data_IF_912990417784
#
_entry.id   IF_912990417784
#
_cell.length_a   1.000
_cell.length_b   1.000
_cell.length_c   1.000
_cell.angle_alpha   90.00
_cell.angle_beta   90.00
_cell.angle_gamma   90.00
#
_symmetry.space_group_name_H-M   'P 1'
#
loop_
_entity.id
_entity.type
_entity.pdbx_description
1 polymer ?
#
# COMPACT_ATOMS: atom_id res chain seq x y z
N UNK A 1 -4.19 -29.13 59.52
CA UNK A 1 -5.00 -27.27 59.44
C UNK A 1 -3.73 -26.79 58.25
N UNK A 2 -4.35 -26.73 57.06
CA UNK A 2 -4.43 -26.03 56.36
C UNK A 2 -2.73 -25.54 55.77
N UNK A 3 -2.41 -26.49 54.34
CA UNK A 3 -2.51 -25.96 53.05
C UNK A 3 -2.00 -23.90 52.44
N UNK A 4 -1.30 -24.27 51.69
CA UNK A 4 -1.02 -23.58 50.47
C UNK A 4 0.46 -23.13 50.37
N UNK A 5 0.87 -24.05 49.08
CA UNK A 5 0.86 -23.64 47.68
C UNK A 5 1.67 -22.99 46.73
N UNK A 6 2.27 -23.15 46.13
CA UNK A 6 3.71 -22.83 45.19
C UNK A 6 3.69 -21.95 44.62
N UNK A 7 5.61 -20.54 44.28
CA UNK A 7 5.33 -19.97 43.99
C UNK A 7 5.06 -19.86 42.19
N UNK A 8 4.58 -19.01 42.21
CA UNK A 8 4.00 -18.34 40.94
C UNK A 8 5.33 -18.66 39.20
N UNK A 9 5.24 -19.38 38.51
CA UNK A 9 5.83 -19.20 37.10
C UNK A 9 5.42 -17.99 36.65
N UNK A 10 5.59 -16.71 37.42
CA UNK A 10 5.87 -15.65 36.21
C UNK A 10 6.25 -15.79 34.70
N UNK A 11 5.44 -16.18 33.80
CA UNK A 11 4.86 -16.19 32.58
C UNK A 11 5.62 -14.87 31.93
N UNK A 12 6.97 -14.86 31.78
CA UNK A 12 7.58 -13.88 30.77
C UNK A 12 6.68 -13.37 29.40
N UNK A 13 6.08 -12.27 29.35
CA UNK A 13 5.69 -12.19 27.77
C UNK A 13 7.22 -11.97 27.17
N UNK A 14 7.78 -13.67 26.54
CA UNK A 14 8.09 -13.27 25.57
C UNK A 14 7.48 -11.48 24.37
N UNK A 15 8.62 -11.08 24.04
CA UNK A 15 8.31 -9.78 23.26
C UNK A 15 8.34 -10.33 21.83
N UNK A 16 6.11 -10.20 21.71
CA UNK A 16 6.13 -10.59 20.43
C UNK A 16 6.46 -9.94 19.44
N UNK A 17 7.07 -9.92 18.61
CA UNK A 17 7.91 -8.98 17.65
C UNK A 17 6.43 -8.04 17.29
N UNK A 18 6.23 -6.73 17.29
CA UNK A 18 5.61 -5.72 16.74
C UNK A 18 4.81 -6.06 15.66
N UNK A 19 4.13 -6.69 15.17
CA UNK A 19 3.18 -6.79 14.45
C UNK A 19 2.15 -5.45 14.09
N UNK A 20 2.70 -4.87 13.08
CA UNK A 20 1.68 -4.03 12.63
C UNK A 20 0.55 -4.02 12.91
N UNK A 21 -0.69 -3.11 13.95
CA UNK A 21 -1.66 -3.55 13.54
C UNK A 21 -2.44 -3.40 12.21
N UNK A 22 -3.14 -4.10 11.59
CA UNK A 22 -4.10 -3.58 10.07
C UNK A 22 -5.04 -2.66 10.56
N UNK A 23 -4.92 -1.59 9.90
CA UNK A 23 -6.06 -0.90 10.05
C UNK A 23 -7.24 -0.87 9.11
N UNK A 24 -8.55 -0.92 9.36
CA UNK A 24 -9.83 -1.22 8.39
C UNK A 24 -10.84 -0.21 8.79
N UNK A 25 -11.44 0.33 7.46
CA UNK A 25 -12.63 1.25 8.00
C UNK A 25 -13.50 -0.26 7.50
N UNK A 26 -14.35 -0.71 8.18
CA UNK A 26 -16.00 -0.89 7.58
C UNK A 26 -17.07 -0.52 7.33
N UNK A 27 -17.73 -0.32 6.33
CA UNK A 27 -18.73 0.22 6.13
C UNK A 27 -20.33 0.29 6.92
N UNK A 28 -21.03 1.20 6.85
CA UNK A 28 -21.87 0.89 7.85
C UNK A 28 -23.03 -0.51 7.25
N UNK A 29 -22.91 -0.77 6.32
CA UNK A 29 -23.43 -1.53 6.03
C UNK A 29 -23.18 -3.11 6.44
N UNK A 30 -21.87 -3.18 6.27
CA UNK A 30 -21.34 -4.67 7.42
C UNK A 30 -22.07 -4.78 8.48
N UNK A 31 -22.20 -3.68 9.70
CA UNK A 31 -22.15 -3.15 10.54
C UNK A 31 -23.71 -4.14 10.82
N UNK A 32 -24.85 -2.94 10.22
CA UNK A 32 -26.07 -3.51 10.00
C UNK A 32 -26.13 -5.14 9.46
N UNK A 33 -25.71 -5.86 8.95
CA UNK A 33 -25.26 -6.72 8.42
C UNK A 33 -24.61 -8.18 8.95
N UNK A 34 -23.95 -7.37 9.73
CA UNK A 34 -23.27 -8.46 10.78
C UNK A 34 -24.48 -8.88 12.41
N UNK A 35 -25.21 -7.24 12.72
CA UNK A 35 -26.10 -7.65 13.50
C UNK A 35 -27.28 -8.60 12.98
N UNK A 36 -27.44 -8.61 12.30
CA UNK A 36 -28.84 -9.49 11.45
C UNK A 36 -28.37 -10.81 11.13
N UNK A 37 -27.14 -10.83 10.71
CA UNK A 37 -26.57 -12.10 10.34
C UNK A 37 -25.55 -12.79 11.78
N UNK A 38 -26.10 -13.90 12.56
CA UNK A 38 -25.13 -14.03 13.73
C UNK A 38 -24.26 -15.19 13.39
N UNK A 39 -23.99 -15.39 11.65
CA UNK A 39 -22.83 -16.49 11.29
C UNK A 39 -22.50 -15.69 9.90
N UNK A 40 -20.93 -16.45 9.53
CA UNK A 40 -20.57 -15.88 8.06
C UNK A 40 -19.51 -14.79 8.29
N UNK A 41 -19.08 -14.76 7.20
CA UNK A 41 -17.67 -13.72 7.21
C UNK A 41 -17.80 -12.42 7.76
N UNK A 42 -18.78 -11.83 7.59
CA UNK A 42 -19.22 -9.90 7.87
C UNK A 42 -19.48 -10.30 9.67
N UNK A 43 -20.04 -11.46 9.97
CA UNK A 43 -20.36 -11.12 11.41
C UNK A 43 -18.71 -11.25 11.96
N UNK A 44 -17.89 -12.49 11.78
CA UNK A 44 -16.95 -13.03 12.12
C UNK A 44 -15.93 -11.35 12.19
N UNK A 45 -15.62 -11.37 10.67
CA UNK A 45 -15.01 -9.42 10.68
C UNK A 45 -15.26 -8.25 11.81
N UNK A 46 -16.48 -8.19 12.22
CA UNK A 46 -16.94 -7.51 13.07
C UNK A 46 -16.29 -7.88 14.48
N UNK A 47 -17.24 -9.17 14.44
CA UNK A 47 -16.46 -9.79 15.96
C UNK A 47 -14.93 -9.28 16.61
N UNK A 48 -14.12 -9.61 15.16
CA UNK A 48 -12.45 -9.70 15.41
C UNK A 48 -11.90 -7.97 15.85
N UNK A 49 -13.18 -7.17 14.96
CA UNK A 49 -12.80 -5.83 15.08
C UNK A 49 -13.11 -5.21 16.51
N UNK A 50 -14.53 -5.70 17.06
CA UNK A 50 -14.83 -5.72 18.38
C UNK A 50 -13.77 -6.15 19.37
N UNK A 51 -12.78 -7.40 19.05
CA UNK A 51 -12.03 -7.62 19.67
C UNK A 51 -10.81 -7.19 20.19
N UNK A 52 -10.11 -6.12 19.26
CA UNK A 52 -9.05 -5.41 19.06
C UNK A 52 -8.22 -6.58 18.61
N UNK A 53 -8.39 -7.50 17.41
CA UNK A 53 -7.49 -7.98 16.46
C UNK A 53 -6.77 -7.07 14.98
N UNK A 54 -7.56 -6.29 15.00
CA UNK A 54 -7.25 -5.62 14.09
C UNK A 54 -7.57 -3.74 14.92
N UNK A 55 -7.52 -3.18 14.11
CA UNK A 55 -7.27 -1.75 14.46
C UNK A 55 -8.53 -0.75 13.91
N UNK A 56 -10.10 -0.86 14.47
CA UNK A 56 -10.94 -0.71 13.90
C UNK A 56 -11.17 0.55 13.54
N UNK A 57 -11.07 1.35 12.23
CA UNK A 57 -11.21 3.17 12.47
C UNK A 57 -12.56 3.33 12.32
N UNK A 58 -13.43 4.51 12.82
CA UNK A 58 -14.19 5.06 13.11
C UNK A 58 -14.66 6.53 13.13
N UNK A 59 -15.43 7.28 12.98
CA UNK A 59 -16.03 8.64 12.73
C UNK A 59 -17.25 8.68 13.37
N UNK A 60 -17.19 9.97 13.70
CA UNK A 60 -18.69 10.30 14.24
C UNK A 60 -19.78 10.00 12.96
N UNK A 61 -19.56 10.66 11.94
CA UNK A 61 -20.55 10.48 10.21
C UNK A 61 -21.00 8.94 10.26
N UNK A 62 -19.98 8.10 10.51
CA UNK A 62 -19.95 7.06 10.35
C UNK A 62 -20.78 6.08 11.95
N UNK A 63 -20.84 6.26 12.67
CA UNK A 63 -21.43 5.72 13.64
C UNK A 63 -22.59 6.39 13.65
N UNK A 64 -22.66 7.74 13.97
CA UNK A 64 -24.22 8.45 13.44
C UNK A 64 -24.74 7.44 12.12
N UNK A 65 -24.23 7.25 11.21
CA UNK A 65 -25.05 6.66 10.65
C UNK A 65 -25.22 5.11 10.59
N UNK A 66 -24.48 4.35 11.33
CA UNK A 66 -25.09 3.07 11.79
C UNK A 66 -25.90 3.31 12.82
N UNK A 67 -25.91 4.06 13.70
CA UNK A 67 -27.02 4.39 14.33
C UNK A 67 -28.78 4.80 14.21
N UNK A 68 -28.21 5.49 13.06
CA UNK A 68 -29.51 6.16 12.28
C UNK A 68 -30.52 5.05 11.56
N UNK A 69 -29.48 4.10 11.03
CA UNK A 69 -30.09 2.74 10.22
C UNK A 69 -30.64 1.99 11.18
N UNK A 70 -30.13 1.84 11.99
CA UNK A 70 -30.37 0.58 13.38
C UNK A 70 -31.62 0.92 13.41
N UNK A 71 -31.70 2.37 13.77
CA UNK A 71 -33.07 2.71 14.61
C UNK A 71 -34.51 2.74 13.49
N UNK A 72 -34.15 2.16 12.21
CA UNK A 72 -35.40 2.01 11.02
C UNK A 72 -36.23 0.99 11.67
N UNK A 73 -37.44 0.36 11.86
CA UNK A 73 -38.64 -0.02 12.22
C UNK A 73 -38.50 -1.60 11.50
N UNK A 74 -38.07 -1.45 10.36
CA UNK A 74 -37.53 -2.52 9.68
C UNK A 74 -36.95 -3.74 10.01
N UNK A 75 -35.94 -3.20 10.81
CA UNK A 75 -35.13 -4.33 11.38
C UNK A 75 -35.71 -4.38 13.37
N UNK A 76 -36.58 -4.29 13.67
CA UNK A 76 -37.13 -4.65 14.82
C UNK A 76 -37.46 -6.03 14.99
N UNK A 77 -37.53 -6.99 13.88
CA UNK A 77 -37.74 -8.40 13.39
C UNK A 77 -36.41 -8.96 14.40
N UNK A 78 -35.09 -8.41 14.52
CA UNK A 78 -33.70 -9.11 14.60
C UNK A 78 -33.46 -8.79 15.72
N UNK A 79 -33.49 -7.45 15.96
CA UNK A 79 -33.20 -6.86 17.32
C UNK A 79 -33.66 -5.63 18.22
N UNK A 80 -33.52 -5.15 19.22
CA UNK A 80 -34.23 -4.50 20.07
C UNK A 80 -33.64 -3.37 19.98
N UNK A 81 -34.13 -2.02 20.79
CA UNK A 81 -33.29 -0.67 20.50
C UNK A 81 -32.50 -0.80 21.54
N UNK A 82 -32.23 -0.99 22.86
CA UNK A 82 -31.82 -1.42 23.76
C UNK A 82 -30.08 -2.32 22.79
N UNK A 83 -30.63 -3.27 22.37
CA UNK A 83 -29.47 -4.44 21.85
C UNK A 83 -29.03 -3.28 20.74
N UNK A 84 -29.41 -2.32 20.29
CA UNK A 84 -29.13 -1.61 19.08
C UNK A 84 -28.02 -0.50 19.35
N UNK A 85 -28.42 -0.01 20.88
CA UNK A 85 -27.75 1.24 21.16
C UNK A 85 -26.32 0.33 21.99
N UNK A 86 -26.45 -0.77 22.55
CA UNK A 86 -25.94 -1.59 23.53
C UNK A 86 -24.73 -1.72 22.22
N UNK A 87 -24.67 -1.91 20.83
CA UNK A 87 -23.96 -2.71 19.73
C UNK A 87 -23.18 -1.02 19.33
N UNK A 88 -24.01 0.02 19.04
CA UNK A 88 -22.79 1.46 18.98
C UNK A 88 -21.90 1.37 20.05
N UNK A 89 -22.39 1.60 21.03
CA UNK A 89 -21.83 2.00 22.15
C UNK A 89 -20.25 0.80 21.90
N UNK A 90 -20.86 -0.56 22.09
CA UNK A 90 -19.38 -1.77 21.45
C UNK A 90 -18.69 -1.24 20.54
N UNK A 91 -19.30 -0.46 19.62
CA UNK A 91 -18.08 -0.48 18.48
C UNK A 91 -17.27 1.06 18.79
N UNK A 92 -18.10 1.71 19.49
CA UNK A 92 -17.21 3.18 19.93
C UNK A 92 -16.35 2.73 20.47
N UNK A 93 -16.86 1.89 21.78
CA UNK A 93 -15.58 1.35 22.11
C UNK A 93 -14.21 1.00 21.88
N UNK A 94 -14.69 0.01 21.17
CA UNK A 94 -13.39 -0.97 20.36
C UNK A 94 -12.47 -0.21 19.57
N UNK A 95 -13.53 1.24 18.15
CA UNK A 95 -12.92 1.90 17.38
C UNK A 95 -12.15 3.19 17.44
N UNK A 96 -10.91 2.80 16.58
CA UNK A 96 -9.89 4.33 16.96
C UNK A 96 -11.04 5.56 15.62
N UNK A 97 -10.97 6.37 16.78
CA UNK A 97 -11.67 7.67 16.50
C UNK A 97 -11.34 8.22 15.72
N UNK A 98 -11.20 9.02 14.04
CA UNK A 98 -10.48 9.70 13.22
C UNK A 98 -11.72 10.97 13.11
N UNK A 99 -11.41 12.36 12.90
CA UNK A 99 -11.98 12.92 12.63
C UNK A 99 -12.69 13.24 11.47
N UNK A 100 -13.82 13.48 11.13
CA UNK A 100 -14.30 13.64 9.91
C UNK A 100 -13.55 15.05 8.94
N UNK A 101 -13.47 15.04 7.60
CA UNK A 101 -13.35 16.08 7.11
C UNK A 101 -14.21 16.73 6.80
N UNK A 102 -14.29 18.18 6.48
CA UNK A 102 -15.49 18.49 5.56
C UNK A 102 -16.34 18.22 4.58
N UNK A 103 -17.66 18.20 4.25
CA UNK A 103 -17.96 17.65 3.27
C UNK A 103 -17.51 18.68 2.02
N UNK A 104 -16.99 19.44 1.95
CA UNK A 104 -16.14 20.33 0.72
C UNK A 104 -14.92 19.57 0.00
N UNK A 105 -14.46 18.82 1.41
CA UNK A 105 -12.89 18.82 1.18
C UNK A 105 -13.04 17.41 0.94
N UNK A 106 -14.26 16.56 0.34
CA UNK A 106 -14.28 15.01 -0.10
C UNK A 106 -13.93 14.63 -0.99
N UNK A 107 -13.26 13.37 -1.01
CA UNK A 107 -12.99 13.30 -2.55
C UNK A 107 -14.32 13.05 -3.86
N UNK A 108 -14.17 12.48 -4.43
CA UNK A 108 -15.26 12.52 -5.74
C UNK A 108 -15.03 11.64 -6.51
N UNK A 109 -15.45 10.08 -6.30
CA UNK A 109 -14.71 8.74 -6.49
C UNK A 109 -15.85 8.19 -6.44
N UNK A 110 -16.61 8.00 -5.46
CA UNK A 110 -17.60 7.58 -5.18
C UNK A 110 -18.71 7.61 -6.39
N UNK A 111 -19.05 6.88 -7.24
CA UNK A 111 -20.80 6.75 -7.77
C UNK A 111 -22.09 7.88 -6.99
N UNK A 112 -21.97 6.79 -5.57
CA UNK A 112 -22.72 7.93 -4.69
C UNK A 112 -21.74 8.94 -3.89
N UNK A 113 -22.43 10.15 -4.05
CA UNK A 113 -21.58 11.18 -3.16
C UNK A 113 -21.87 10.85 -1.80
N UNK A 114 -22.82 10.02 -1.20
CA UNK A 114 -22.99 10.08 0.31
C UNK A 114 -22.07 8.86 0.55
N UNK A 115 -20.96 8.72 0.15
CA UNK A 115 -19.66 7.03 0.25
C UNK A 115 -18.34 7.33 0.41
N UNK A 116 -18.38 8.57 -0.11
CA UNK A 116 -16.88 9.12 -0.53
C UNK A 116 -16.48 9.82 0.93
N UNK A 117 -17.35 9.89 1.91
CA UNK A 117 -16.76 10.13 3.31
C UNK A 117 -16.13 8.56 3.94
N UNK A 118 -16.32 7.77 3.60
CA UNK A 118 -15.63 6.28 3.90
C UNK A 118 -14.11 6.09 3.20
N UNK A 119 -14.62 6.75 1.79
CA UNK A 119 -12.73 6.73 1.34
C UNK A 119 -12.20 7.91 1.68
N UNK A 120 -12.39 8.95 2.21
CA UNK A 120 -11.87 10.09 3.22
C UNK A 120 -11.33 9.90 4.61
N UNK A 121 -12.30 8.83 5.21
CA UNK A 121 -11.79 8.02 6.48
C UNK A 121 -10.95 6.97 6.29
N UNK A 122 -10.84 6.17 5.13
CA UNK A 122 -9.55 5.60 5.11
C UNK A 122 -8.40 6.12 4.75
N UNK A 123 -8.31 7.30 4.39
CA UNK A 123 -7.34 7.94 3.63
C UNK A 123 -7.04 8.63 4.98
N UNK A 124 -7.50 9.36 5.49
CA UNK A 124 -7.06 10.39 6.83
C UNK A 124 -6.38 9.42 7.78
N UNK A 125 -6.89 8.01 7.87
CA UNK A 125 -6.43 7.11 8.81
C UNK A 125 -5.55 5.96 8.58
N UNK A 126 -4.90 6.36 7.31
CA UNK A 126 -3.81 5.37 6.36
C UNK A 126 -4.15 4.21 6.22
N UNK A 127 -5.74 3.79 6.26
CA UNK A 127 -6.31 2.46 6.32
C UNK A 127 -5.73 1.43 5.20
N UNK A 128 -5.54 0.26 5.33
CA UNK A 128 -4.90 -0.67 4.63
C UNK A 128 -6.39 -1.26 4.12
N UNK A 129 -7.20 -0.85 4.32
CA UNK A 129 -8.14 -1.72 3.49
C UNK A 129 -9.79 -1.07 4.07
N UNK A 130 -10.45 -0.47 3.18
CA UNK A 130 -12.22 -0.24 3.19
C UNK A 130 -13.02 -1.26 2.76
N UNK A 131 -13.63 -1.83 3.74
CA UNK A 131 -14.65 -3.30 3.66
C UNK A 131 -15.98 -2.78 3.04
N UNK A 132 -16.29 -3.30 2.17
CA UNK A 132 -17.64 -3.18 1.52
C UNK A 132 -18.11 -4.61 1.02
N UNK A 133 -19.99 -4.54 1.28
CA UNK A 133 -20.96 -5.23 1.06
C UNK A 133 -21.51 -4.58 -0.90
N UNK A 134 -21.31 -3.23 -0.94
CA UNK A 134 -22.00 -2.37 -1.93
C UNK A 134 -20.93 -2.74 -3.10
N UNK A 135 -21.87 -3.02 -4.37
CA UNK A 135 -20.92 -3.10 -5.37
C UNK A 135 -20.22 -1.58 -5.95
N UNK A 136 -20.92 -0.73 -5.38
CA UNK A 136 -20.41 0.92 -6.14
C UNK A 136 -19.04 1.17 -4.95
N UNK A 137 -19.24 1.12 -3.85
CA UNK A 137 -18.23 0.81 -2.87
C UNK A 137 -16.91 0.62 -3.40
N UNK A 138 -17.40 -0.80 -3.75
CA UNK A 138 -16.10 -2.15 -4.48
C UNK A 138 -15.88 -1.46 -5.53
N UNK A 139 -16.12 -0.96 -6.37
CA UNK A 139 -15.59 -0.21 -7.89
C UNK A 139 -14.84 0.62 -7.44
N UNK A 140 -14.63 1.26 -6.50
CA UNK A 140 -14.27 2.26 -5.95
C UNK A 140 -12.48 2.07 -6.13
N UNK A 141 -11.82 2.95 -6.93
CA UNK A 141 -10.74 2.63 -6.82
C UNK A 141 -9.48 3.72 -6.86
N UNK A 142 -9.33 3.68 -5.57
CA UNK A 142 -8.17 4.64 -5.32
C UNK A 142 -6.47 4.72 -4.78
N UNK A 143 -5.95 5.18 -4.78
CA UNK A 143 -4.63 4.92 -4.57
C UNK A 143 -4.45 4.55 -2.97
N UNK A 144 -3.74 3.61 -3.23
CA UNK A 144 -2.98 3.18 -1.21
C UNK A 144 -4.10 2.58 -0.58
N UNK A 145 -5.80 2.14 -0.85
CA UNK A 145 -6.25 2.05 -0.54
C UNK A 145 -6.66 0.57 -1.35
N UNK A 146 -7.06 -0.86 -0.02
CA UNK A 146 -7.30 -1.78 -1.05
C UNK A 146 -8.86 -1.49 -0.60
N UNK A 147 -9.94 -1.60 -1.69
CA UNK A 147 -11.76 -1.84 -1.39
C UNK A 147 -11.96 -3.43 -1.61
N UNK A 148 -12.63 -3.88 -0.29
CA UNK A 148 -12.86 -5.13 -0.69
C UNK A 148 -13.88 -5.75 0.69
N UNK A 149 -14.22 -7.08 0.10
CA UNK A 149 -15.15 -7.92 0.82
C UNK A 149 -14.87 -8.28 1.94
N UNK A 150 -15.57 -8.61 3.00
CA UNK A 150 -15.55 -9.26 4.29
C UNK A 150 -14.27 -10.56 4.37
N UNK A 151 -15.08 -11.48 3.47
CA UNK A 151 -13.96 -12.66 3.49
C UNK A 151 -12.56 -12.22 3.00
N UNK A 152 -12.35 -11.75 1.54
CA UNK A 152 -10.81 -11.19 1.46
C UNK A 152 -9.96 -10.10 2.57
N UNK A 153 -10.61 -8.94 3.40
CA UNK A 153 -10.37 -9.15 5.14
C UNK A 153 -9.97 -9.76 5.48
N UNK A 154 -10.96 -10.89 5.73
CA UNK A 154 -10.26 -12.23 6.84
C UNK A 154 -9.15 -12.50 6.36
N UNK A 155 -8.78 -12.95 5.07
CA UNK A 155 -7.46 -13.33 4.57
C UNK A 155 -6.42 -12.42 5.12
N UNK A 156 -6.63 -11.44 4.17
CA UNK A 156 -5.58 -10.06 4.63
C UNK A 156 -4.97 -9.92 6.00
N UNK A 157 -6.13 -10.50 7.03
CA UNK A 157 -6.07 -10.22 8.42
C UNK A 157 -5.02 -11.74 8.72
N UNK A 158 -4.84 -12.37 8.44
CA UNK A 158 -4.20 -14.23 8.47
C UNK A 158 -2.95 -14.14 7.27
N UNK A 159 -2.69 -12.92 6.12
CA UNK A 159 -2.00 -13.29 5.48
C UNK A 159 -0.81 -12.47 6.81
N UNK A 160 0.16 -13.15 6.45
CA UNK A 160 2.20 -13.10 6.25
C UNK A 160 3.01 -13.73 4.78
N UNK A 161 3.99 -12.79 4.93
CA UNK A 161 4.58 -12.70 3.79
C UNK A 161 6.01 -13.48 4.59
N UNK A 162 7.17 -13.87 3.66
CA UNK A 162 8.68 -14.22 4.17
C UNK A 162 9.09 -13.22 4.82
N UNK A 163 8.86 -11.93 4.03
CA UNK A 163 9.49 -10.38 4.09
C UNK A 163 9.16 -9.97 5.32
N UNK A 164 7.94 -10.02 6.11
CA UNK A 164 7.02 -9.34 6.99
C UNK A 164 5.76 -9.88 7.06
N UNK A 165 4.99 -9.32 7.98
CA UNK A 165 3.61 -8.61 8.24
C UNK A 165 2.83 -7.80 7.34
N UNK A 166 4.35 -6.52 7.29
CA UNK A 166 3.90 -5.56 6.55
C UNK A 166 3.44 -5.69 5.04
N UNK A 167 4.01 -6.64 4.41
CA UNK A 167 3.64 -6.68 2.97
C UNK A 167 2.47 -7.57 2.86
N UNK A 168 1.71 -6.64 1.70
CA UNK A 168 0.09 -7.55 1.63
C UNK A 168 0.09 -7.70 0.23
N UNK A 169 -1.02 -8.70 -0.04
CA UNK A 169 -0.89 -9.09 -1.29
C UNK A 169 -2.00 -7.55 -1.84
N UNK A 170 -1.92 -7.75 -3.51
CA UNK A 170 -2.41 -6.52 -4.20
C UNK A 170 -2.54 -6.69 -5.27
N UNK A 171 -3.43 -6.22 -6.44
CA UNK A 171 -3.46 -6.40 -7.57
C UNK A 171 -2.65 -5.47 -8.53
N UNK A 172 -2.55 -6.07 -10.09
CA UNK A 172 -1.52 -5.30 -10.68
C UNK A 172 -1.86 -3.75 -11.67
N UNK A 173 -3.42 -3.52 -11.55
CA UNK A 173 -4.01 -2.58 -11.83
C UNK A 173 -3.74 -1.45 -10.67
N UNK A 174 -3.84 -2.02 -9.27
CA UNK A 174 -3.72 -1.05 -8.52
C UNK A 174 -2.00 -0.87 -8.73
N UNK A 175 -1.14 -1.45 -8.56
CA UNK A 175 0.23 -0.71 -8.84
C UNK A 175 0.30 0.06 -10.01
N UNK A 176 -0.57 -0.35 -11.20
CA UNK A 176 -0.30 0.86 -12.17
C UNK A 176 -1.17 2.64 -11.56
N UNK A 177 -2.23 2.08 -11.10
CA UNK A 177 -2.51 3.45 -10.77
C UNK A 177 -1.96 4.30 -9.56
N UNK A 178 -0.78 3.87 -8.96
CA UNK A 178 -0.83 4.31 -7.63
C UNK A 178 0.66 5.01 -7.81
N UNK A 179 1.49 4.18 -9.51
CA UNK A 179 2.72 4.96 -10.27
C UNK A 179 2.14 5.83 -10.62
N UNK A 180 0.80 6.42 -11.34
CA UNK A 180 0.21 7.30 -11.37
C UNK A 180 0.09 8.59 -10.65
N UNK A 181 -0.96 8.36 -9.59
CA UNK A 181 -0.90 8.98 -8.50
C UNK A 181 0.39 9.70 -7.97
N UNK A 182 1.09 8.56 -7.83
CA UNK A 182 2.88 9.29 -6.91
C UNK A 182 3.32 10.28 -7.95
N UNK A 183 3.21 10.24 -9.46
CA UNK A 183 3.82 10.68 -10.33
C UNK A 183 5.31 9.79 -10.43
N UNK A 184 5.35 8.59 -10.23
CA UNK A 184 6.60 7.66 -10.27
C UNK A 184 6.74 7.51 -12.15
N UNK A 185 5.64 7.28 -12.69
CA UNK A 185 5.38 6.87 -14.11
C UNK A 185 6.74 7.53 -14.70
N UNK A 186 7.23 8.02 -14.87
CA UNK A 186 8.37 8.48 -15.36
C UNK A 186 9.81 7.67 -15.48
N UNK A 187 10.34 7.60 -14.20
CA UNK A 187 11.32 6.57 -13.64
C UNK A 187 10.60 4.88 -14.00
N UNK A 188 9.46 4.86 -13.97
CA UNK A 188 9.14 3.30 -14.08
C UNK A 188 9.62 3.17 -15.28
N UNK A 189 9.25 4.29 -16.58
CA UNK A 189 9.40 3.92 -17.96
C UNK A 189 10.56 3.54 -18.13
N UNK A 190 11.43 4.67 -17.64
CA UNK A 190 12.93 4.57 -17.96
C UNK A 190 13.49 3.29 -17.35
N UNK A 191 12.92 2.53 -16.21
CA UNK A 191 13.34 1.03 -15.66
C UNK A 191 13.31 0.33 -17.05
N UNK A 192 11.83 0.02 -17.37
CA UNK A 192 11.28 -1.31 -18.19
C UNK A 192 11.88 -0.95 -19.45
N UNK A 193 11.97 0.18 -20.01
CA UNK A 193 12.92 0.08 -21.57
C UNK A 193 14.37 -0.05 -21.07
N UNK A 194 15.21 0.45 -20.30
CA UNK A 194 16.21 0.05 -19.87
C UNK A 194 16.25 -1.67 -19.60
N UNK A 195 15.64 -2.23 -18.84
CA UNK A 195 15.79 -3.46 -18.57
C UNK A 195 15.22 -4.44 -20.26
N UNK A 196 14.75 -3.81 -20.98
CA UNK A 196 14.44 -4.55 -22.27
C UNK A 196 15.93 -4.47 -22.87
N UNK A 197 16.45 -3.04 -22.91
CA UNK A 197 17.62 -2.77 -23.57
C UNK A 197 19.25 -3.62 -23.20
N UNK A 198 19.02 -3.95 -21.77
CA UNK A 198 19.63 -4.95 -21.18
C UNK A 198 19.24 -6.42 -21.76
N UNK A 199 18.33 -6.84 -21.68
CA UNK A 199 17.42 -8.09 -22.03
C UNK A 199 18.42 -8.55 -23.56
N UNK A 200 18.35 -7.51 -24.85
CA UNK A 200 18.36 -7.44 -25.97
C UNK A 200 19.94 -7.44 -26.01
N UNK A 201 20.62 -8.08 -27.64
CA UNK A 201 21.72 -7.89 -27.64
C UNK A 201 22.05 -6.96 -29.37
N UNK A 202 23.28 -6.50 -29.48
CA UNK A 202 23.41 -5.59 -31.22
C UNK A 202 22.91 -3.87 -31.26
N UNK A 203 22.81 -3.81 -32.29
CA UNK A 203 22.89 -1.85 -32.64
C UNK A 203 21.60 -1.67 -31.75
N UNK A 204 19.98 -1.86 -32.11
CA UNK A 204 18.99 -1.70 -31.46
C UNK A 204 18.74 -1.58 -29.96
N UNK A 205 19.28 -2.81 -29.41
CA UNK A 205 19.55 -2.96 -27.82
C UNK A 205 20.83 -1.39 -27.57
N UNK A 206 21.65 -1.28 -28.34
CA UNK A 206 22.87 -0.51 -27.89
C UNK A 206 22.13 1.03 -28.14
N UNK A 207 21.32 1.14 -29.06
CA UNK A 207 20.05 2.33 -29.56
C UNK A 207 19.31 2.78 -28.38
N UNK A 208 18.44 1.63 -28.20
CA UNK A 208 17.74 1.92 -26.59
C UNK A 208 18.32 2.27 -25.25
N UNK A 209 18.99 1.58 -24.90
CA UNK A 209 20.49 1.95 -24.04
C UNK A 209 20.48 3.25 -23.94
N UNK A 210 21.24 3.71 -25.16
CA UNK A 210 21.67 4.72 -25.06
C UNK A 210 20.61 6.31 -24.67
N UNK A 211 18.98 5.94 -24.93
CA UNK A 211 18.30 6.69 -24.46
C UNK A 211 17.80 6.47 -23.08
N UNK A 212 18.35 5.35 -22.24
CA UNK A 212 17.64 5.16 -21.04
C UNK A 212 18.56 5.47 -19.86
N UNK A 213 20.04 5.49 -20.09
CA UNK A 213 21.30 5.71 -19.93
C UNK A 213 21.66 6.95 -19.64
N UNK A 214 22.23 8.03 -18.76
CA UNK A 214 23.25 8.78 -19.04
C UNK A 214 24.60 8.39 -19.95
N UNK A 215 24.55 9.44 -20.50
CA UNK A 215 25.58 9.23 -22.09
C UNK A 215 26.79 8.59 -21.47
N UNK A 216 27.61 9.35 -20.37
CA UNK A 216 28.56 9.34 -20.30
C UNK A 216 29.06 8.34 -19.02
N UNK A 217 27.90 7.22 -18.69
CA UNK A 217 27.66 5.46 -18.05
C UNK A 217 27.49 4.67 -19.34
N UNK A 218 26.92 5.17 -20.57
CA UNK A 218 26.59 3.97 -21.36
C UNK A 218 27.76 3.17 -21.85
N UNK A 219 29.11 3.40 -21.88
CA UNK A 219 30.12 2.52 -22.18
C UNK A 219 30.38 1.36 -21.31
N UNK A 220 29.79 1.67 -19.32
CA UNK A 220 29.89 1.05 -18.44
C UNK A 220 28.83 0.06 -18.72
N UNK A 221 27.55 -0.03 -19.13
CA UNK A 221 26.74 -0.41 -19.56
C UNK A 221 26.46 -1.43 -20.59
N UNK A 222 27.39 -1.12 -21.48
CA UNK A 222 27.77 -1.92 -22.80
C UNK A 222 28.49 -3.10 -22.56
N UNK A 223 29.93 -2.32 -21.67
CA UNK A 223 31.24 -3.28 -21.33
C UNK A 223 30.60 -4.40 -20.74
N UNK A 224 29.86 -4.13 -19.45
CA UNK A 224 29.00 -5.09 -18.13
C UNK A 224 28.03 -5.30 -18.61
N UNK A 225 26.90 -5.76 -20.12
CA UNK A 225 26.06 -5.82 -20.06
C UNK A 225 25.73 -7.24 -19.22
N UNK A 226 26.18 -8.36 -19.66
CA UNK A 226 25.91 -9.65 -18.41
C UNK A 226 25.61 -9.42 -17.23
N UNK A 227 26.28 -8.49 -16.81
CA UNK A 227 26.51 -8.45 -14.92
C UNK A 227 25.83 -7.87 -15.21
N UNK A 228 25.25 -6.41 -15.91
CA UNK A 228 23.81 -5.85 -15.50
C UNK A 228 22.76 -6.47 -15.25
N UNK A 229 23.09 -7.50 -16.44
CA UNK A 229 21.64 -8.70 -16.69
C UNK A 229 21.28 -9.50 -15.44
N UNK A 230 22.51 -10.28 -14.98
CA UNK A 230 22.70 -10.89 -14.07
C UNK A 230 21.89 -10.76 -13.03
N UNK A 231 22.49 -9.01 -12.37
CA UNK A 231 21.57 -8.26 -11.11
C UNK A 231 20.40 -8.07 -11.12
N UNK A 232 19.78 -7.69 -12.56
CA UNK A 232 18.41 -7.47 -13.31
C UNK A 232 17.90 -9.47 -12.81
N UNK A 233 18.28 -10.19 -12.80
CA UNK A 233 17.66 -11.50 -13.05
C UNK A 233 16.78 -11.49 -11.62
N UNK A 234 15.61 -11.96 -11.83
CA UNK A 234 14.84 -12.67 -10.78
C UNK A 234 15.00 -11.38 -9.82
N UNK A 235 14.52 -9.71 -9.92
CA UNK A 235 14.27 -8.86 -9.22
C UNK A 235 12.89 -8.05 -9.73
N UNK A 236 12.09 -8.03 -7.95
CA UNK A 236 10.95 -6.61 -8.79
C UNK A 236 11.09 -5.44 -8.37
N UNK A 237 10.44 -4.55 -8.91
CA UNK A 237 9.83 -3.10 -8.72
C UNK A 237 9.20 -2.95 -7.56
N UNK A 238 10.02 -2.28 -6.41
CA UNK A 238 9.13 -1.10 -5.73
C UNK A 238 8.82 0.52 -6.43
N UNK A 239 7.97 0.71 -6.44
CA UNK A 239 7.11 1.79 -7.26
C UNK A 239 7.23 3.12 -6.71
N UNK A 240 7.62 3.12 -5.52
CA UNK A 240 8.18 3.98 -4.82
C UNK A 240 9.49 4.50 -4.60
N UNK A 241 10.01 5.72 -5.27
CA UNK A 241 11.37 6.06 -5.22
C UNK A 241 11.99 6.63 -3.84
N UNK A 242 13.21 6.35 -3.91
CA UNK A 242 13.73 7.61 -2.77
C UNK A 242 13.99 8.88 -3.54
N UNK A 243 13.71 9.85 -3.20
CA UNK A 243 14.30 10.90 -3.78
C UNK A 243 15.43 11.71 -3.06
N UNK A 244 16.79 11.26 -3.23
CA UNK A 244 18.32 12.17 -2.45
C UNK A 244 18.13 13.57 -3.01
N UNK A 245 17.99 13.87 -4.38
CA UNK A 245 17.59 15.91 -4.18
C UNK A 245 16.21 15.46 -5.57
N UNK A 246 16.17 16.77 -5.69
CA UNK A 246 14.89 16.44 -6.66
C UNK A 246 15.69 16.43 -8.28
N UNK A 247 17.14 16.30 -8.32
CA UNK A 247 17.76 15.57 -9.39
C UNK A 247 17.96 14.49 -9.25
N UNK A 248 17.94 13.63 -7.84
CA UNK A 248 18.76 11.98 -8.32
C UNK A 248 17.88 11.30 -7.39
N UNK A 249 17.23 10.39 -8.11
CA UNK A 249 16.18 9.27 -7.30
C UNK A 249 16.96 7.76 -7.68
N UNK A 250 16.35 7.23 -6.31
CA UNK A 250 16.85 5.46 -6.02
C UNK A 250 15.75 4.49 -6.48
N UNK A 251 15.67 4.02 -7.33
CA UNK A 251 14.42 3.19 -7.48
C UNK A 251 14.91 1.73 -6.58
N UNK A 252 14.03 1.26 -5.97
CA UNK A 252 14.74 -0.46 -5.23
C UNK A 252 14.39 -1.38 -6.07
N UNK A 253 15.06 -2.45 -5.88
CA UNK A 253 14.78 -3.76 -6.75
C UNK A 253 14.79 -4.82 -5.95
N UNK A 254 13.94 -5.10 -5.19
CA UNK A 254 13.80 -6.06 -4.47
C UNK A 254 14.05 -7.43 -4.91
N UNK A 255 14.49 -8.63 -4.63
CA UNK A 255 14.39 -9.84 -5.22
C UNK A 255 12.83 -9.98 -5.59
N UNK A 256 12.41 -10.91 -6.45
CA UNK A 256 11.38 -10.63 -7.18
C UNK A 256 10.38 -11.95 -6.15
N UNK A 257 9.39 -11.35 -5.40
CA UNK A 257 8.61 -12.17 -4.48
C UNK A 257 7.39 -13.29 -5.13
N UNK A 258 7.46 -13.34 -6.09
CA UNK A 258 6.63 -14.00 -7.32
C UNK A 258 4.92 -13.80 -7.11
N UNK A 259 4.58 -12.66 -6.43
CA UNK A 259 3.33 -11.98 -6.61
C UNK A 259 3.45 -10.60 -6.53
N UNK A 260 2.16 -9.88 -6.79
CA UNK A 260 2.11 -8.74 -6.47
C UNK A 260 1.80 -8.01 -4.83
N UNK A 261 2.90 -7.40 -4.62
CA UNK A 261 2.62 -7.20 -2.67
C UNK A 261 2.39 -5.38 -2.88
N UNK A 262 1.67 -4.85 -2.20
CA UNK A 262 1.88 -3.51 -1.16
C UNK A 262 2.67 -3.50 0.09
N UNK A 263 2.83 -2.56 1.03
CA UNK A 263 3.25 -2.38 2.07
C UNK A 263 1.86 -1.90 2.57
N UNK A 264 1.82 -2.21 3.72
CA UNK A 264 0.47 -1.63 5.06
C UNK A 264 1.24 -0.51 5.61
N UNK A 265 0.36 0.38 5.38
CA UNK A 265 0.68 2.11 6.25
C UNK A 265 1.66 2.37 5.85
N UNK A 266 1.69 4.29 6.03
CA UNK A 266 3.36 4.87 5.32
C UNK A 266 4.36 4.42 6.83
N UNK A 267 5.05 3.91 6.32
CA UNK A 267 5.91 3.78 7.56
C UNK A 267 6.94 2.86 7.32
N UNK A 268 8.42 3.49 7.32
CA UNK A 268 9.84 2.70 7.44
C UNK A 268 9.85 1.30 7.58
N UNK A 269 9.49 0.56 6.84
CA UNK A 269 9.18 -0.84 6.58
C UNK A 269 10.80 -1.39 5.79
N UNK A 270 11.50 -2.27 6.53
CA UNK A 270 12.81 -2.51 5.93
C UNK A 270 12.88 -3.06 4.41
N UNK A 271 13.46 -2.82 4.03
CA UNK A 271 13.60 -3.53 2.61
C UNK A 271 13.95 -4.80 3.02
N UNK A 272 13.43 -5.71 2.15
CA UNK A 272 13.76 -7.02 1.79
C UNK A 272 15.52 -7.45 1.54
N UNK A 273 16.17 -8.75 2.63
CA UNK A 273 17.35 -8.35 1.82
C UNK A 273 17.65 -8.48 0.76
N UNK A 274 19.24 -8.65 0.22
CA UNK A 274 19.31 -8.14 -1.12
C UNK A 274 18.89 -7.45 -1.86
N UNK A 275 18.03 -6.74 -1.27
CA UNK A 275 17.40 -5.42 -2.31
C UNK A 275 18.49 -4.64 -2.77
N UNK A 276 18.63 -4.27 -4.25
CA UNK A 276 19.47 -3.51 -5.09
C UNK A 276 18.94 -1.92 -5.33
N UNK A 277 19.56 -1.25 -5.90
CA UNK A 277 19.08 -0.16 -6.15
C UNK A 277 19.49 0.12 -7.71
N UNK A 278 18.40 0.84 -8.22
CA UNK A 278 18.71 1.71 -9.43
C UNK A 278 18.98 3.16 -9.06
N UNK A 279 20.47 3.61 -9.84
CA UNK A 279 20.09 5.38 -9.42
C UNK A 279 19.57 5.73 -10.97
N UNK A 280 18.90 7.02 -11.09
CA UNK A 280 18.38 7.78 -11.53
C UNK A 280 19.01 9.30 -11.50
N UNK A 281 19.24 9.82 -12.56
CA UNK A 281 19.42 11.19 -13.10
C UNK A 281 18.74 11.90 -13.79
N UNK A 282 18.07 13.53 -13.37
CA UNK A 282 17.46 14.13 -14.31
C UNK A 282 18.93 14.88 -15.37
N UNK A 283 18.51 15.21 -16.37
CA UNK A 283 18.69 14.86 -17.50
C UNK A 283 18.95 16.00 -18.55
N UNK A 284 18.17 17.47 -18.02
CA UNK A 284 17.16 18.18 -18.83
C UNK A 284 17.45 18.54 -20.15
N UNK A 285 18.90 19.06 -20.01
CA UNK A 285 19.76 18.76 -21.65
C UNK A 285 19.95 17.92 -22.53
N UNK A 286 18.95 16.48 -22.24
CA UNK A 286 18.52 15.48 -23.01
C UNK A 286 16.97 15.38 -22.96
N UNK A 287 16.86 15.06 -24.80
CA UNK A 287 15.54 15.16 -25.25
C UNK A 287 14.99 13.74 -24.65
N UNK A 288 14.02 13.17 -24.53
CA UNK A 288 13.13 12.33 -24.15
C UNK A 288 12.90 11.80 -25.61
N UNK A 289 12.90 12.24 -26.87
CA UNK A 289 12.42 12.04 -27.92
C UNK A 289 10.85 11.30 -27.99
N UNK A 290 9.99 12.08 -27.43
CA UNK A 290 8.47 11.45 -27.03
C UNK A 290 8.25 10.59 -26.24
N UNK A 291 9.13 10.01 -25.48
CA UNK A 291 9.47 9.13 -24.40
C UNK A 291 8.60 9.78 -23.03
N UNK A 292 7.90 8.96 -22.38
CA UNK A 292 7.41 9.99 -21.33
C UNK A 292 8.70 9.71 -19.75
N UNK A 293 9.81 10.06 -20.11
CA UNK A 293 10.44 9.78 -19.31
C UNK A 293 11.19 11.03 -18.11
N UNK A 294 10.23 12.39 -18.77
CA UNK A 294 10.74 14.01 -17.70
C UNK A 294 12.20 14.29 -17.30
N UNK A 295 12.94 13.60 -18.38
CA UNK A 295 14.57 13.78 -18.65
C UNK A 295 15.29 13.17 -17.44
N UNK A 296 14.25 11.85 -16.56
CA UNK A 296 14.97 10.90 -16.26
C UNK A 296 16.25 9.76 -16.89
N UNK A 297 17.21 9.67 -16.28
CA UNK A 297 18.08 8.86 -16.76
C UNK A 297 18.62 7.49 -15.91
N UNK A 298 19.23 6.34 -16.66
CA UNK A 298 19.92 5.54 -15.38
C UNK A 298 21.28 5.66 -15.29
N UNK A 299 21.55 5.67 -14.03
CA UNK A 299 23.23 6.76 -13.79
C UNK A 299 24.08 5.38 -13.18
N UNK A 300 23.33 4.59 -12.42
CA UNK A 300 24.25 3.40 -12.04
C UNK A 300 23.21 2.17 -11.53
N UNK A 301 23.35 1.01 -10.99
CA UNK A 301 22.56 -0.07 -10.77
C UNK A 301 23.45 -0.84 -9.68
N UNK A 302 23.03 -0.68 -8.47
CA UNK A 302 24.24 -1.31 -6.89
C UNK A 302 23.63 -0.75 -5.83
N UNK A 303 24.60 -0.07 -4.90
CA UNK A 303 24.12 0.63 -3.87
C UNK A 303 23.68 1.97 -4.35
N UNK A 304 22.64 2.66 -3.60
CA UNK A 304 22.42 4.00 -3.82
C UNK A 304 23.72 4.57 -3.60
N UNK A 305 23.62 5.62 -4.67
CA UNK A 305 24.65 6.81 -4.46
C UNK A 305 24.29 8.12 -4.66
N UNK A 306 25.36 8.62 -3.37
CA UNK A 306 24.83 9.92 -3.05
C UNK A 306 24.75 11.32 -4.23
N UNK A 307 23.82 12.19 -4.00
CA UNK A 307 24.05 13.11 -5.09
C UNK A 307 25.73 14.21 -5.61
N UNK A 308 26.45 14.12 -4.20
CA UNK A 308 27.88 14.43 -3.97
C UNK A 308 28.33 14.00 -4.64
N UNK A 309 28.72 12.38 -5.24
CA UNK A 309 29.35 11.58 -5.76
C UNK A 309 29.35 11.92 -7.31
N UNK A 310 27.93 12.54 -7.29
CA UNK A 310 27.54 12.34 -9.47
C UNK A 310 28.21 13.77 -9.70
N UNK A 311 29.00 13.32 -10.70
CA UNK A 311 29.92 14.40 -11.64
C UNK A 311 28.82 15.25 -12.25
N UNK A 312 28.90 16.79 -12.29
CA UNK A 312 28.27 17.57 -13.56
C UNK A 312 28.56 17.12 -14.48
N UNK A 313 26.80 17.05 -15.39
CA UNK A 313 27.31 16.94 -16.55
C UNK A 313 27.94 17.97 -17.35
N UNK A 314 28.45 17.17 -18.46
CA UNK A 314 28.91 18.42 -19.11
C UNK A 314 28.00 18.83 -20.36
N UNK A 315 27.05 19.76 -20.51
CA UNK A 315 26.24 19.76 -22.22
C UNK A 315 26.95 19.75 -22.78
N UNK A 316 25.92 18.62 -23.93
CA UNK A 316 26.25 18.03 -24.77
C UNK A 316 26.23 19.67 -26.10
N UNK A 317 27.42 20.05 -26.84
CA UNK A 317 27.43 20.80 -27.85
C UNK A 317 26.41 20.50 -28.92
#
# INVERSE_FOLDING_TARGET
MREAQPRSRRRSKARLGSRVARRLVLDTNIFISALISPRGAIRELVNRGLRGEFELIVSEKLLDEVETRLQRDKFRRWFTLDEADDYVAAITLAGTFVADRPDLELPMVCADADDNFLVALAQDAEADMLVSGDKKVLAVEVPNLIVGKAPYALEILSYEHEWGSEFLPSQHDAIERQIDAEGTRPLVEVYRLFCTAIAGDGPEADMVLGLTVVPETKPLFVRGRDEVRSKLRGRGLATRPVYASPEVAHLKLPPDPGETLRVAHVGGVALPPNTIFMTLVRCPDLDDQGLPFDHWRVFALGAPINPEEILPRTPSQ
#
